data_IF_380252286704
#
_entry.id   IF_380252286704
#
_cell.length_a   1.000
_cell.length_b   1.000
_cell.length_c   1.000
_cell.angle_alpha   90.00
_cell.angle_beta   90.00
_cell.angle_gamma   90.00
#
_symmetry.space_group_name_H-M   'P 1'
#
loop_
_entity.id
_entity.type
_entity.pdbx_description
1 polymer ?
#
# COMPACT_ATOMS: atom_id res chain seq x y z
N UNK A 1 6.45 10.95 28.09
CA UNK A 1 6.51 11.99 28.73
C UNK A 1 5.93 11.22 30.41
N UNK A 2 4.89 11.05 30.16
CA UNK A 2 3.95 10.23 31.34
C UNK A 2 5.01 9.13 32.30
N UNK A 3 5.37 7.95 31.16
CA UNK A 3 6.67 7.36 31.84
C UNK A 3 7.95 7.81 32.32
N UNK A 4 8.35 9.03 31.59
CA UNK A 4 9.74 9.38 32.47
C UNK A 4 8.89 10.15 33.91
N UNK A 5 7.78 10.65 33.99
CA UNK A 5 7.54 11.15 35.20
C UNK A 5 7.64 9.68 36.41
N UNK A 6 6.92 8.90 35.51
CA UNK A 6 7.36 7.16 36.57
C UNK A 6 8.30 7.05 36.69
N UNK A 7 9.43 6.92 35.91
CA UNK A 7 10.60 6.30 36.30
C UNK A 7 11.23 7.52 36.87
N UNK A 8 11.16 8.37 37.34
CA UNK A 8 11.99 9.69 37.82
C UNK A 8 11.32 9.19 39.57
N UNK A 9 10.74 8.53 39.82
CA UNK A 9 9.94 7.35 41.05
C UNK A 9 10.77 6.07 41.25
N UNK A 10 11.95 5.97 40.49
CA UNK A 10 12.44 4.23 40.28
C UNK A 10 13.44 4.35 41.55
N UNK A 11 13.72 3.28 42.32
CA UNK A 11 14.16 3.44 43.73
C UNK A 11 15.00 1.61 43.44
N UNK A 12 15.99 1.66 43.87
CA UNK A 12 16.89 1.03 43.61
C UNK A 12 17.71 -0.03 44.89
N UNK A 13 17.36 -1.08 45.15
CA UNK A 13 17.47 -1.69 46.18
C UNK A 13 18.74 -1.94 46.70
N UNK A 14 20.02 -1.39 45.72
CA UNK A 14 21.71 -1.95 45.96
C UNK A 14 21.79 -0.55 46.04
N UNK A 15 21.16 0.59 46.41
CA UNK A 15 22.13 2.12 46.63
C UNK A 15 21.93 1.94 47.60
N UNK A 16 22.81 3.34 48.59
CA UNK A 16 22.52 3.71 49.89
C UNK A 16 20.79 4.40 50.43
N UNK A 17 20.35 4.55 50.98
CA UNK A 17 19.36 5.21 51.11
C UNK A 17 19.30 7.27 51.10
N UNK A 18 20.72 7.64 51.10
CA UNK A 18 20.75 8.85 50.93
C UNK A 18 21.53 9.10 49.23
N UNK A 19 21.62 8.59 48.47
CA UNK A 19 22.53 8.13 46.92
C UNK A 19 21.69 8.43 45.91
N UNK A 20 21.84 9.48 45.11
CA UNK A 20 20.86 9.36 44.20
C UNK A 20 20.46 8.57 42.77
N UNK A 21 19.55 7.59 42.69
CA UNK A 21 19.59 6.45 41.32
C UNK A 21 18.87 7.06 40.73
N UNK A 22 18.96 8.23 40.37
CA UNK A 22 19.48 8.62 38.76
C UNK A 22 20.39 8.29 37.76
N UNK A 23 21.47 7.46 38.83
CA UNK A 23 22.75 7.06 37.89
C UNK A 23 22.02 5.54 37.32
N UNK A 24 20.99 4.44 38.39
CA UNK A 24 20.79 3.12 38.20
C UNK A 24 19.30 3.60 37.39
N UNK A 25 18.63 4.61 36.85
CA UNK A 25 17.86 4.71 36.70
C UNK A 25 17.80 4.02 35.08
N UNK A 26 16.81 3.05 34.83
CA UNK A 26 16.65 2.83 32.92
C UNK A 26 16.42 3.57 32.04
N UNK A 27 15.67 4.67 32.44
CA UNK A 27 15.14 5.67 31.73
C UNK A 27 15.12 6.78 32.29
N UNK A 28 16.65 7.48 32.06
CA UNK A 28 17.06 8.73 33.44
C UNK A 28 16.55 10.27 32.04
N UNK A 29 16.69 10.20 31.10
CA UNK A 29 16.48 11.52 30.15
C UNK A 29 14.70 11.43 29.28
N UNK A 30 14.23 12.13 29.02
CA UNK A 30 13.06 12.78 28.04
C UNK A 30 12.94 12.06 26.77
N UNK A 31 13.93 11.64 26.07
CA UNK A 31 14.27 10.97 25.03
C UNK A 31 14.57 9.24 24.69
N UNK A 32 15.49 9.12 25.91
CA UNK A 32 15.30 7.71 26.21
C UNK A 32 14.10 7.31 26.71
N UNK A 33 13.05 7.92 27.65
CA UNK A 33 11.67 7.64 27.55
C UNK A 33 10.72 7.18 26.03
N UNK A 34 11.24 8.58 25.49
CA UNK A 34 10.38 7.97 24.04
C UNK A 34 10.89 6.59 23.23
N UNK A 35 12.37 6.43 23.53
CA UNK A 35 12.85 5.44 22.88
C UNK A 35 12.62 4.23 23.35
N UNK A 36 12.35 3.82 24.69
CA UNK A 36 11.74 2.76 25.64
C UNK A 36 10.76 2.42 25.07
N UNK A 37 9.82 3.58 25.01
CA UNK A 37 8.40 3.24 24.85
C UNK A 37 8.19 2.70 23.22
N UNK A 38 9.03 2.91 22.19
CA UNK A 38 9.04 2.39 21.13
C UNK A 38 9.15 0.99 21.17
N UNK A 39 10.63 0.93 21.34
CA UNK A 39 11.38 -0.97 22.05
C UNK A 39 10.76 -1.61 22.63
N UNK A 40 9.81 -1.34 23.86
CA UNK A 40 8.43 -2.01 24.12
C UNK A 40 7.15 -2.22 23.88
N UNK A 41 7.13 -1.53 22.77
CA UNK A 41 5.82 -1.99 21.87
C UNK A 41 6.52 -2.54 20.93
N UNK A 42 7.72 -3.36 21.20
CA UNK A 42 8.11 -3.50 19.44
C UNK A 42 8.64 -5.36 19.86
N UNK A 43 9.18 -5.02 20.72
CA UNK A 43 10.47 -6.28 20.96
C UNK A 43 10.66 -6.86 22.95
N UNK A 44 10.65 -5.98 23.84
CA UNK A 44 11.57 -5.97 24.42
C UNK A 44 10.97 -5.42 25.71
N UNK A 45 9.34 -6.16 25.76
CA UNK A 45 8.21 -5.91 27.02
C UNK A 45 8.53 -5.99 28.46
N UNK A 46 9.25 -7.38 28.37
CA UNK A 46 9.74 -8.26 29.61
C UNK A 46 10.98 -7.48 30.33
N UNK A 47 11.87 -7.10 30.14
CA UNK A 47 13.10 -6.29 31.10
C UNK A 47 12.77 -4.63 31.56
N UNK A 48 11.75 -3.91 31.08
CA UNK A 48 11.43 -2.57 31.10
C UNK A 48 9.70 -2.78 32.59
N UNK A 49 8.98 -4.13 31.88
CA UNK A 49 8.17 -4.89 32.84
C UNK A 49 8.39 -4.54 34.14
N UNK A 50 9.67 -5.54 34.69
CA UNK A 50 10.27 -5.47 35.21
C UNK A 50 10.73 -4.23 36.28
N UNK A 51 11.04 -3.15 35.48
CA UNK A 51 11.80 -2.31 36.44
C UNK A 51 10.55 -1.67 36.63
N UNK A 52 8.95 -1.43 36.03
CA UNK A 52 7.64 -1.24 36.98
C UNK A 52 7.48 -1.24 37.86
N UNK A 53 7.86 -2.69 38.87
CA UNK A 53 7.90 -3.35 40.13
C UNK A 53 8.80 -2.57 40.74
N UNK A 54 9.51 -1.70 40.49
CA UNK A 54 10.74 -1.22 41.36
C UNK A 54 10.67 0.64 41.59
N UNK A 55 9.21 0.72 41.29
CA UNK A 55 8.66 2.52 40.90
C UNK A 55 7.54 2.38 42.16
N UNK A 56 7.94 3.52 42.68
CA UNK A 56 6.95 4.30 44.04
C UNK A 56 5.55 3.70 42.90
N UNK A 57 5.22 4.02 41.96
CA UNK A 57 3.80 3.77 41.25
C UNK A 57 3.37 2.50 40.60
N UNK A 58 4.00 1.64 41.39
CA UNK A 58 3.63 0.27 40.29
C UNK A 58 2.59 0.08 39.34
N UNK A 59 1.34 0.42 40.17
CA UNK A 59 0.02 0.27 39.75
C UNK A 59 -0.67 1.26 38.86
N UNK A 60 -0.27 2.53 38.43
CA UNK A 60 -0.26 3.58 37.46
C UNK A 60 0.21 3.22 36.42
N UNK A 61 1.67 3.05 36.68
CA UNK A 61 2.29 2.20 35.42
C UNK A 61 1.91 1.07 34.86
N UNK A 62 1.81 0.38 35.35
CA UNK A 62 1.66 -0.90 34.86
C UNK A 62 -0.35 -0.23 34.26
N UNK A 63 -1.11 0.17 34.57
CA UNK A 63 -2.38 0.53 34.10
C UNK A 63 -2.57 1.64 32.35
N UNK A 64 -1.36 2.10 33.11
CA UNK A 64 -0.92 3.03 31.53
C UNK A 64 -0.16 2.13 30.45
N UNK A 65 0.68 1.20 30.73
CA UNK A 65 0.90 0.34 30.40
C UNK A 65 -0.05 -0.40 29.41
N UNK A 66 -0.95 -1.28 29.56
CA UNK A 66 -1.95 -2.12 29.10
C UNK A 66 -2.95 -0.61 28.31
N UNK A 67 -2.98 0.48 28.24
CA UNK A 67 -3.69 1.58 27.71
C UNK A 67 -2.97 1.74 26.41
N UNK A 68 -1.85 2.50 26.73
CA UNK A 68 -1.10 2.03 25.73
C UNK A 68 -0.99 1.43 24.59
N UNK A 69 -0.15 -0.28 25.03
CA UNK A 69 -0.15 -1.31 24.22
C UNK A 69 -1.99 -1.31 23.49
N UNK A 70 -3.16 -1.12 24.06
CA UNK A 70 -4.33 -1.21 23.45
C UNK A 70 -4.19 -0.06 22.53
N UNK A 71 -3.77 0.91 22.45
CA UNK A 71 -4.03 2.00 21.64
C UNK A 71 -3.13 2.02 20.42
N UNK A 72 -1.50 1.46 20.81
CA UNK A 72 -0.85 0.82 19.57
C UNK A 72 -1.26 -0.21 18.83
N UNK A 73 -1.87 -0.60 19.55
CA UNK A 73 -2.36 -1.97 18.79
C UNK A 73 -3.44 -1.49 17.32
N UNK A 74 -4.46 -0.76 18.24
CA UNK A 74 -5.75 -0.33 17.28
C UNK A 74 -5.45 0.03 16.06
N UNK A 75 -4.71 1.29 16.52
CA UNK A 75 -3.83 2.21 15.75
C UNK A 75 -2.75 1.58 14.44
N UNK A 76 -1.99 0.47 14.61
CA UNK A 76 -1.32 -0.29 13.97
C UNK A 76 -2.49 -1.30 12.97
N UNK A 77 -3.24 -1.93 13.30
CA UNK A 77 -4.78 -2.65 12.82
C UNK A 77 -5.07 -1.45 11.88
N UNK A 78 -5.47 -0.61 12.13
CA UNK A 78 -6.45 0.65 11.53
C UNK A 78 -5.52 1.20 10.36
N UNK A 79 -3.99 1.25 10.62
CA UNK A 79 -3.20 1.32 9.37
C UNK A 79 -3.05 0.34 8.38
N UNK A 80 -2.55 -0.62 8.94
CA UNK A 80 -2.58 -1.76 8.27
C UNK A 80 -3.88 -2.21 7.24
N UNK A 81 -5.54 -2.43 7.57
CA UNK A 81 -6.41 -2.27 7.02
C UNK A 81 -6.33 -1.15 5.91
N UNK A 82 -5.99 0.31 5.98
CA UNK A 82 -5.81 1.48 5.58
C UNK A 82 -4.84 1.07 4.13
N UNK A 83 -3.43 1.01 4.19
CA UNK A 83 -3.03 0.27 3.34
C UNK A 83 -3.40 -0.73 2.42
N UNK A 84 -3.56 -1.90 3.17
CA UNK A 84 -4.44 -2.90 2.78
C UNK A 84 -5.58 -2.47 1.60
N UNK A 85 -6.33 -2.13 2.24
CA UNK A 85 -7.51 -1.53 1.75
C UNK A 85 -7.52 -0.76 0.48
N UNK A 86 -6.35 0.32 0.54
CA UNK A 86 -5.99 0.97 -0.66
C UNK A 86 -5.24 -0.06 -1.80
N UNK A 87 -4.16 -0.54 -1.62
CA UNK A 87 -4.10 -2.09 -2.31
C UNK A 87 -4.77 -3.41 -3.13
N UNK A 88 -5.43 -3.33 -2.11
CA UNK A 88 -6.54 -4.60 -2.74
C UNK A 88 -7.55 -3.47 -3.44
N UNK A 89 -7.69 -2.21 -3.30
CA UNK A 89 -8.64 -1.42 -4.83
C UNK A 89 -7.42 -1.14 -6.25
N UNK A 90 -6.32 -1.15 -6.05
CA UNK A 90 -5.57 -1.44 -6.94
C UNK A 90 -5.06 -2.47 -7.56
N UNK A 91 -5.55 -3.56 -6.65
CA UNK A 91 -5.29 -5.06 -7.32
C UNK A 91 -6.65 -4.78 -8.36
N UNK A 92 -8.18 -4.57 -7.85
CA UNK A 92 -9.39 -4.87 -7.86
C UNK A 92 -9.49 -4.37 -9.32
N UNK A 93 -8.85 -3.35 -9.97
CA UNK A 93 -8.41 -2.51 -10.47
C UNK A 93 -8.06 -3.16 -12.12
N UNK A 94 -7.30 -3.79 -11.84
CA UNK A 94 -6.20 -4.63 -12.07
C UNK A 94 -6.66 -6.05 -12.88
N UNK A 95 -7.84 -6.09 -13.17
CA UNK A 95 -8.77 -7.66 -13.43
C UNK A 95 -8.36 -8.00 -14.63
N UNK A 96 -7.44 -7.19 -15.44
CA UNK A 96 -7.14 -8.14 -16.53
C UNK A 96 -5.71 -8.70 -16.31
N UNK A 97 -4.81 -8.51 -15.23
CA UNK A 97 -3.53 -9.36 -14.98
C UNK A 97 -4.05 -10.84 -15.24
N UNK A 98 -4.54 -11.52 -14.23
CA UNK A 98 -4.97 -12.97 -14.91
C UNK A 98 -4.84 -13.24 -16.31
N UNK A 99 -5.46 -12.68 -16.89
CA UNK A 99 -5.47 -12.99 -18.53
C UNK A 99 -4.28 -12.64 -19.12
N UNK A 100 -3.50 -11.66 -19.07
CA UNK A 100 -1.81 -11.02 -19.14
C UNK A 100 -1.13 -12.55 -18.86
N UNK A 101 -1.09 -12.85 -17.77
CA UNK A 101 -0.63 -13.93 -17.08
C UNK A 101 -0.70 -15.16 -17.85
N UNK A 102 -2.13 -15.72 -18.22
CA UNK A 102 -2.70 -16.75 -19.07
C UNK A 102 -2.23 -16.84 -20.11
N UNK A 103 -2.10 -15.55 -20.84
CA UNK A 103 -1.72 -15.39 -22.77
C UNK A 103 -0.21 -15.60 -22.51
N UNK A 104 0.41 -14.86 -21.03
CA UNK A 104 2.02 -15.14 -21.53
C UNK A 104 2.31 -16.81 -21.28
N UNK A 105 1.93 -17.80 -20.89
CA UNK A 105 1.55 -19.12 -20.03
C UNK A 105 1.75 -19.71 -21.21
N UNK A 106 0.26 -19.57 -22.16
CA UNK A 106 -0.15 -20.19 -23.32
C UNK A 106 0.62 -19.98 -24.65
N UNK A 107 1.63 -18.64 -24.51
CA UNK A 107 3.13 -18.24 -25.65
C UNK A 107 4.03 -19.10 -25.53
N UNK A 108 4.52 -19.06 -24.47
CA UNK A 108 5.47 -19.72 -23.74
C UNK A 108 5.54 -21.00 -23.89
N UNK A 109 4.40 -21.95 -24.00
CA UNK A 109 3.52 -23.46 -24.59
C UNK A 109 4.16 -23.47 -26.03
N UNK A 110 3.15 -22.83 -26.52
CA UNK A 110 3.18 -22.40 -28.25
C UNK A 110 4.72 -22.56 -28.62
N UNK A 111 5.30 -21.73 -28.31
CA UNK A 111 6.53 -21.67 -28.52
C UNK A 111 7.79 -22.92 -28.46
N UNK A 112 7.37 -23.99 -27.30
CA UNK A 112 7.51 -25.10 -27.03
C UNK A 112 7.74 -25.87 -28.04
N UNK A 113 6.82 -25.85 -28.88
CA UNK A 113 6.30 -26.55 -29.83
C UNK A 113 6.80 -26.63 -31.19
N UNK A 114 7.18 -27.39 -32.07
CA UNK A 114 8.07 -27.90 -33.21
C UNK A 114 7.81 -26.70 -34.08
N UNK A 115 8.40 -26.07 -35.22
CA UNK A 115 7.71 -25.14 -36.00
C UNK A 115 6.83 -25.66 -36.78
N UNK A 116 7.07 -27.53 -37.23
CA UNK A 116 5.68 -27.52 -38.60
C UNK A 116 4.42 -27.78 -37.93
N UNK A 117 4.41 -28.30 -36.68
CA UNK A 117 3.06 -28.44 -35.87
C UNK A 117 2.45 -27.26 -35.19
N UNK A 118 3.37 -26.16 -34.93
CA UNK A 118 2.63 -25.08 -34.25
C UNK A 118 2.00 -24.50 -36.00
N UNK A 119 2.50 -24.76 -37.31
CA UNK A 119 1.92 -23.87 -38.43
C UNK A 119 0.54 -24.94 -38.52
N UNK A 120 0.52 -26.28 -38.19
CA UNK A 120 -0.70 -27.23 -38.46
C UNK A 120 -1.34 -26.56 -37.49
N UNK A 121 -1.23 -26.64 -36.23
CA UNK A 121 -2.01 -25.43 -35.39
C UNK A 121 -2.54 -24.73 -35.45
N UNK A 122 -1.88 -23.35 -35.83
CA UNK A 122 -2.55 -22.09 -36.37
C UNK A 122 -3.52 -22.40 -37.13
N UNK A 123 -3.29 -23.10 -38.30
CA UNK A 123 -4.65 -23.76 -39.29
C UNK A 123 -6.00 -24.09 -38.31
N UNK A 124 -5.69 -24.64 -37.29
CA UNK A 124 -7.18 -25.45 -36.90
C UNK A 124 -8.07 -24.50 -36.28
N UNK A 125 -7.48 -22.97 -36.07
CA UNK A 125 -8.01 -21.79 -35.17
C UNK A 125 -8.35 -20.91 -35.65
N UNK A 126 -7.70 -20.89 -37.26
CA UNK A 126 -7.56 -19.93 -38.03
C UNK A 126 -8.44 -19.81 -38.88
N UNK A 127 -8.81 -18.77 -39.29
CA UNK A 127 -9.46 -18.97 -40.84
C UNK A 127 -8.91 -18.14 -42.26
N UNK A 128 -9.25 -18.80 -42.92
CA UNK A 128 -9.01 -18.09 -44.34
C UNK A 128 -9.49 -16.41 -44.97
N UNK A 129 -8.87 -15.53 -44.92
CA UNK A 129 -9.44 -14.22 -45.49
C UNK A 129 -9.70 -14.38 -47.21
N UNK A 130 -10.00 -13.04 -48.05
CA UNK A 130 -10.56 -13.02 -49.21
C UNK A 130 -8.74 -13.01 -50.00
N UNK A 131 -8.00 -12.17 -49.07
CA UNK A 131 -6.75 -12.08 -49.21
C UNK A 131 -6.01 -13.29 -49.13
N UNK A 132 -6.29 -14.03 -48.69
CA UNK A 132 -5.39 -15.54 -48.59
C UNK A 132 -4.88 -15.79 -47.46
N UNK A 133 -4.29 -14.74 -46.71
CA UNK A 133 -4.18 -14.33 -45.00
C UNK A 133 -5.00 -15.34 -44.35
N UNK A 134 -4.89 -16.00 -43.45
CA UNK A 134 -5.26 -16.41 -42.17
C UNK A 134 -5.70 -15.74 -41.02
N UNK A 135 -6.35 -15.45 -40.49
CA UNK A 135 -6.81 -14.43 -39.62
C UNK A 135 -7.96 -15.06 -38.49
N UNK A 136 -7.80 -14.96 -37.53
CA UNK A 136 -8.35 -15.52 -35.99
C UNK A 136 -9.60 -14.80 -35.89
N UNK A 137 -10.84 -15.28 -36.21
CA UNK A 137 -12.18 -14.05 -35.70
C UNK A 137 -12.46 -14.52 -34.80
N UNK A 138 -12.63 -13.83 -33.64
CA UNK A 138 -12.88 -13.78 -32.41
C UNK A 138 -14.67 -13.16 -32.75
N UNK A 139 -15.36 -13.75 -32.06
CA UNK A 139 -16.89 -13.43 -32.06
C UNK A 139 -16.56 -12.92 -30.37
N UNK A 140 -16.02 -11.51 -30.04
CA UNK A 140 -17.04 -11.11 -28.64
C UNK A 140 -18.44 -10.84 -28.70
N UNK A 141 -18.86 -12.15 -27.60
CA UNK A 141 -20.08 -11.76 -27.10
C UNK A 141 -19.83 -10.66 -25.59
N UNK A 142 -19.64 -9.50 -25.87
CA UNK A 142 -20.20 -8.40 -25.32
C UNK A 142 -21.40 -8.47 -24.21
N UNK A 143 -21.74 -8.47 -23.46
CA UNK A 143 -22.91 -8.15 -22.56
C UNK A 143 -23.46 -6.86 -22.94
N UNK A 144 -24.64 -6.51 -22.70
CA UNK A 144 -25.23 -5.12 -23.49
C UNK A 144 -24.92 -3.93 -22.62
N UNK A 145 -24.76 -4.07 -20.90
CA UNK A 145 -23.68 -3.35 -20.16
C UNK A 145 -23.00 -3.18 -20.18
N UNK A 146 -21.75 -4.30 -21.22
CA UNK A 146 -19.98 -4.33 -21.00
C UNK A 146 -20.39 -3.00 -22.35
N UNK A 147 -21.28 -3.11 -23.06
CA UNK A 147 -21.47 -2.12 -24.43
C UNK A 147 -22.02 -0.62 -24.34
N UNK A 148 -22.36 -0.52 -23.12
CA UNK A 148 -23.23 0.52 -22.33
C UNK A 148 -22.08 1.12 -21.92
N UNK A 149 -20.93 0.65 -21.11
CA UNK A 149 -20.07 1.33 -20.52
C UNK A 149 -18.92 1.34 -21.57
N UNK A 150 -19.00 0.66 -22.16
CA UNK A 150 -17.68 1.17 -23.93
C UNK A 150 -18.28 2.41 -24.27
N UNK A 151 -19.76 2.64 -24.64
CA UNK A 151 -19.57 3.48 -25.50
C UNK A 151 -19.82 4.97 -24.33
N UNK A 152 -20.14 5.00 -23.00
CA UNK A 152 -19.70 6.12 -21.96
C UNK A 152 -18.64 6.54 -22.36
N UNK A 153 -17.56 5.17 -22.01
CA UNK A 153 -16.45 6.03 -21.96
C UNK A 153 -16.17 6.39 -23.00
N UNK A 154 -16.11 6.11 -23.70
CA UNK A 154 -16.02 6.92 -25.29
C UNK A 154 -16.35 8.36 -25.64
N UNK A 155 -17.30 8.27 -24.73
CA UNK A 155 -18.14 9.58 -24.79
C UNK A 155 -17.55 10.92 -23.98
N UNK A 156 -17.14 10.44 -22.64
CA UNK A 156 -16.15 10.90 -21.66
C UNK A 156 -14.91 11.05 -22.37
N UNK A 157 -13.76 10.23 -23.49
CA UNK A 157 -12.86 10.71 -24.31
C UNK A 157 -12.99 11.88 -24.84
N UNK A 158 -14.17 11.70 -25.75
CA UNK A 158 -14.60 12.56 -26.63
C UNK A 158 -15.14 13.72 -26.01
N UNK A 159 -15.57 13.90 -24.94
CA UNK A 159 -15.61 15.04 -24.11
C UNK A 159 -14.26 16.01 -23.74
N UNK A 160 -13.50 14.99 -23.25
CA UNK A 160 -12.10 15.89 -22.86
C UNK A 160 -11.28 16.06 -23.74
N UNK A 161 -10.97 15.03 -24.94
CA UNK A 161 -10.12 15.58 -26.04
C UNK A 161 -10.65 17.05 -26.60
N UNK A 162 -12.09 17.45 -26.58
CA UNK A 162 -12.93 18.92 -27.05
C UNK A 162 -12.43 19.57 -25.64
N UNK A 163 -12.45 19.88 -24.99
CA UNK A 163 -11.92 20.42 -23.58
C UNK A 163 -10.57 20.66 -24.03
N UNK A 164 -9.71 19.99 -24.19
CA UNK A 164 -8.02 20.07 -24.12
C UNK A 164 -7.89 20.28 -25.27
N UNK A 165 -8.44 20.15 -26.44
CA UNK A 165 -8.32 21.09 -27.96
C UNK A 165 -8.56 22.49 -27.43
N UNK A 166 -10.11 22.98 -27.02
CA UNK A 166 -10.66 24.18 -26.59
C UNK A 166 -9.21 24.91 -25.65
N UNK A 167 -8.74 24.06 -24.56
CA UNK A 167 -7.56 24.71 -24.01
C UNK A 167 -6.52 25.19 -24.67
N UNK A 168 -5.82 24.24 -25.83
CA UNK A 168 -4.87 24.69 -26.36
C UNK A 168 -5.10 25.36 -27.37
N UNK A 169 -5.95 25.67 -28.07
CA UNK A 169 -6.58 26.96 -29.01
C UNK A 169 -6.45 28.60 -27.79
N UNK A 170 -6.82 28.80 -26.87
CA UNK A 170 -7.05 29.35 -25.82
C UNK A 170 -5.57 30.08 -25.55
N UNK A 171 -4.92 29.14 -25.03
CA UNK A 171 -3.39 29.14 -24.88
C UNK A 171 -2.93 29.54 -25.88
N UNK A 172 -3.17 29.34 -27.39
CA UNK A 172 -2.57 29.29 -28.72
C UNK A 172 -2.97 31.28 -29.08
N UNK A 173 -4.10 31.45 -28.57
CA UNK A 173 -4.44 32.91 -29.22
C UNK A 173 -3.76 33.94 -28.05
N UNK A 174 -3.93 33.54 -26.89
CA UNK A 174 -2.81 34.21 -25.91
C UNK A 174 -1.27 34.62 -26.10
N UNK A 175 -1.09 33.26 -26.33
CA UNK A 175 0.87 33.19 -27.31
C UNK A 175 0.64 34.60 -28.38
N UNK A 176 -0.04 34.45 -28.86
CA UNK A 176 0.06 35.51 -30.48
C UNK A 176 -0.37 36.49 -30.00
N UNK A 177 -1.33 36.98 -29.09
CA UNK A 177 -1.71 38.52 -28.21
C UNK A 177 -0.26 38.96 -27.89
N UNK A 178 0.32 37.93 -26.94
CA UNK A 178 1.64 38.21 -26.16
C UNK A 178 2.68 38.37 -27.07
N UNK A 179 2.89 38.02 -28.15
CA UNK A 179 4.24 38.56 -29.14
C UNK A 179 3.49 39.70 -30.19
N UNK A 180 2.46 39.65 -30.43
CA UNK A 180 1.92 41.21 -30.85
C UNK A 180 1.87 42.62 -30.52
N UNK A 181 2.50 42.69 -28.99
CA UNK A 181 2.44 43.46 -28.30
C UNK A 181 3.87 44.09 -27.51
#
# INVERSE_FOLDING_TARGET
LAYYIIFLSFDNPLTPEYVDDSATNPISTPMESIMAMFLMSLTNFGDYYDAFARTEHEYEAKILFVIFMAIVAILLINMLIAMMGNTYQKIAETRNEWQRQWARIVLVVERGVSPPERHRQLMVYSQPMSDGKQALVLRLNQSDEDKEEMKEILEIKRRHERYVKKRKEANQIHANNVIHK
#
